data_IF_104407768412
#
_entry.id   IF_104407768412
#
_cell.length_a   1.000
_cell.length_b   1.000
_cell.length_c   1.000
_cell.angle_alpha   90.00
_cell.angle_beta   90.00
_cell.angle_gamma   90.00
#
_symmetry.space_group_name_H-M   'P 1'
#
loop_
_entity.id
_entity.type
_entity.pdbx_description
1 polymer ?
#
# COMPACT_ATOMS: atom_id res chain seq x y z
N UNK A 1 2.78 13.94 19.51
CA UNK A 1 3.08 13.89 18.75
C UNK A 1 4.70 13.99 19.06
N UNK A 2 5.39 14.59 20.49
CA UNK A 2 6.60 14.53 20.84
C UNK A 2 6.99 13.37 21.13
N UNK A 3 6.36 12.20 21.51
CA UNK A 3 6.58 11.28 22.77
C UNK A 3 7.84 10.28 22.06
N UNK A 4 7.68 10.03 20.85
CA UNK A 4 8.15 8.88 20.18
C UNK A 4 9.73 9.28 19.54
N UNK A 5 10.25 10.33 19.14
CA UNK A 5 11.02 10.79 19.20
C UNK A 5 12.25 10.34 20.02
N UNK A 6 12.18 10.18 21.21
CA UNK A 6 13.17 9.93 22.64
C UNK A 6 13.01 8.29 23.12
N UNK A 7 12.40 7.38 22.29
CA UNK A 7 12.30 6.45 22.25
C UNK A 7 13.11 5.45 21.20
N UNK A 8 14.29 4.65 21.90
CA UNK A 8 15.16 4.11 20.53
C UNK A 8 14.81 3.05 19.94
N UNK A 9 13.23 2.74 20.17
CA UNK A 9 12.48 1.96 18.77
C UNK A 9 11.27 2.27 18.61
N UNK A 10 10.80 1.93 17.48
CA UNK A 10 9.82 2.65 15.94
C UNK A 10 8.89 1.49 16.43
N UNK A 11 7.40 1.79 16.57
CA UNK A 11 6.25 0.57 16.15
C UNK A 11 6.30 0.38 15.27
N UNK A 12 5.79 -0.68 14.64
CA UNK A 12 5.41 -1.72 13.22
C UNK A 12 4.63 -2.45 13.47
N UNK A 13 3.58 -2.00 12.63
CA UNK A 13 2.17 -3.02 12.40
C UNK A 13 2.08 -3.84 11.14
N UNK A 14 2.37 -5.30 10.90
CA UNK A 14 2.48 -6.11 10.27
C UNK A 14 1.26 -6.94 9.82
N UNK A 15 0.59 -6.62 8.88
CA UNK A 15 -0.55 -7.56 8.11
C UNK A 15 0.07 -8.68 7.67
N UNK A 16 -0.61 -10.17 7.46
CA UNK A 16 -0.49 -11.44 6.88
C UNK A 16 -1.45 -11.76 6.34
N UNK A 17 -1.70 -12.63 5.08
CA UNK A 17 -2.45 -13.29 4.88
C UNK A 17 -2.92 -15.07 5.52
N UNK A 18 -2.01 -15.47 6.21
CA UNK A 18 -2.02 -16.28 7.11
C UNK A 18 -1.11 -16.23 8.16
N UNK A 19 -1.21 -15.88 9.11
CA UNK A 19 -0.48 -15.89 10.23
C UNK A 19 0.05 -17.33 11.28
N UNK A 20 0.80 -17.80 11.88
CA UNK A 20 1.22 -19.06 11.68
C UNK A 20 0.64 -19.18 13.27
N UNK A 21 -0.38 -20.40 13.17
CA UNK A 21 -1.46 -20.75 14.33
C UNK A 21 -2.57 -19.94 13.94
N UNK A 22 -3.10 -19.21 15.38
CA UNK A 22 -4.47 -17.79 15.44
C UNK A 22 -4.03 -16.71 15.38
N UNK A 23 -2.66 -16.29 15.17
CA UNK A 23 -2.57 -14.67 15.15
C UNK A 23 -2.43 -14.43 13.47
N UNK A 24 -2.32 -13.01 13.10
CA UNK A 24 -2.70 -12.94 11.81
C UNK A 24 -2.12 -11.17 11.55
N UNK A 25 -2.30 -10.24 12.80
CA UNK A 25 -1.76 -9.27 12.80
C UNK A 25 -0.72 -9.09 13.99
N UNK A 26 0.52 -8.41 13.36
CA UNK A 26 2.02 -8.44 14.44
C UNK A 26 2.15 -6.79 14.51
N UNK A 27 2.69 -6.62 16.14
CA UNK A 27 3.12 -5.54 16.72
C UNK A 27 4.24 -6.20 16.50
N UNK A 28 5.73 -4.90 16.16
CA UNK A 28 6.93 -5.37 16.20
C UNK A 28 7.07 -4.04 17.02
N UNK A 29 8.29 -4.04 17.28
CA UNK A 29 9.60 -3.07 17.82
C UNK A 29 10.59 -3.30 17.20
N UNK A 30 11.14 -2.06 16.42
CA UNK A 30 12.28 -1.91 15.64
C UNK A 30 13.81 -0.88 15.88
N UNK A 31 14.45 -1.38 16.34
CA UNK A 31 15.56 -0.37 16.79
C UNK A 31 15.88 0.45 15.74
N UNK A 32 15.55 1.74 16.01
CA UNK A 32 16.28 2.82 14.93
C UNK A 32 17.52 2.86 14.84
N UNK A 33 18.25 2.42 15.56
CA UNK A 33 19.63 2.73 14.88
C UNK A 33 20.41 1.58 14.01
N UNK A 34 20.01 -0.02 14.29
CA UNK A 34 20.19 -1.28 14.00
C UNK A 34 19.22 -1.84 12.57
N UNK A 35 18.12 -0.94 12.59
CA UNK A 35 16.95 -1.09 12.20
C UNK A 35 16.55 -3.68 12.39
N UNK A 36 16.83 -3.78 13.64
CA UNK A 36 16.58 -5.02 13.87
C UNK A 36 15.11 -5.38 14.38
N UNK A 37 14.22 -5.82 14.25
CA UNK A 37 12.67 -6.43 14.22
C UNK A 37 12.83 -7.30 15.29
N UNK A 38 11.86 -7.46 16.79
CA UNK A 38 11.07 -8.07 17.37
C UNK A 38 9.73 -8.11 17.26
N UNK A 39 8.86 -8.95 17.63
CA UNK A 39 7.69 -9.06 17.50
C UNK A 39 7.25 -8.70 19.35
N UNK A 40 5.99 -8.02 19.52
CA UNK A 40 5.94 -7.39 20.46
C UNK A 40 4.63 -7.97 20.39
N UNK A 41 3.83 -7.89 19.68
CA UNK A 41 2.16 -8.80 20.00
C UNK A 41 1.79 -8.87 19.19
N UNK A 42 0.54 -10.06 18.62
CA UNK A 42 0.17 -10.65 17.81
C UNK A 42 -1.40 -10.54 17.94
N UNK A 43 -1.93 -10.52 16.99
CA UNK A 43 -3.61 -10.45 17.21
C UNK A 43 -4.40 -11.51 16.16
N UNK A 44 -5.55 -11.36 16.62
CA UNK A 44 -6.57 -12.54 15.93
C UNK A 44 -7.77 -12.13 15.31
N UNK A 45 -8.24 -11.22 15.39
CA UNK A 45 -9.90 -10.45 15.44
C UNK A 45 -10.04 -10.61 14.14
N UNK A 46 -9.12 -10.50 13.23
CA UNK A 46 -9.31 -9.73 11.80
C UNK A 46 -8.66 -11.24 11.03
N UNK A 47 -9.49 -12.31 10.21
CA UNK A 47 -8.92 -12.55 8.85
C UNK A 47 -8.01 -12.14 8.20
N UNK A 48 -6.69 -12.67 7.25
CA UNK A 48 -5.86 -11.90 6.32
C UNK A 48 -6.54 -10.46 6.33
N UNK A 49 -5.51 -9.89 7.10
CA UNK A 49 -5.36 -8.03 7.35
C UNK A 49 -4.21 -7.88 6.31
N UNK A 50 -4.08 -8.04 5.03
CA UNK A 50 -3.27 -7.62 3.74
C UNK A 50 -2.78 -6.82 3.47
N UNK A 51 -3.45 -5.86 4.13
CA UNK A 51 -3.33 -4.17 4.55
C UNK A 51 -4.13 -3.40 5.55
N UNK A 52 -3.00 -2.47 5.43
CA UNK A 52 -3.20 -1.42 6.83
C UNK A 52 -3.03 0.17 6.25
N UNK A 53 -3.76 0.48 7.18
CA UNK A 53 -3.47 2.00 6.83
C UNK A 53 -3.38 2.38 8.86
N UNK A 54 -2.74 3.50 8.69
CA UNK A 54 -2.54 4.21 10.51
C UNK A 54 -2.55 5.66 9.99
N UNK A 55 -3.85 5.85 11.25
CA UNK A 55 -4.51 7.36 11.40
C UNK A 55 -2.88 7.67 12.60
N UNK A 56 -2.07 8.06 12.62
CA UNK A 56 -0.92 8.48 14.00
C UNK A 56 -1.66 9.53 14.27
N UNK A 57 -2.14 10.85 13.88
CA UNK A 57 -2.65 12.30 14.35
C UNK A 57 -4.14 11.24 15.82
N UNK A 58 -4.68 10.19 15.22
CA UNK A 58 -6.10 9.88 16.09
C UNK A 58 -5.60 8.80 16.89
N UNK A 59 -4.67 7.94 16.79
CA UNK A 59 -4.19 6.59 17.51
C UNK A 59 -5.36 5.87 17.15
N UNK A 60 -5.29 5.59 15.58
CA UNK A 60 -6.20 4.35 15.16
C UNK A 60 -5.30 3.70 13.95
N UNK A 61 -5.72 2.33 13.70
CA UNK A 61 -5.26 1.40 12.87
C UNK A 61 -6.48 0.60 12.00
N UNK A 62 -6.33 0.60 10.77
CA UNK A 62 -7.88 -0.01 9.90
C UNK A 62 -7.06 -1.00 8.74
N UNK A 63 -8.12 -2.22 8.95
CA UNK A 63 -7.70 -3.42 8.42
C UNK A 63 -8.56 -3.95 7.33
N UNK A 64 -7.99 -4.21 6.32
CA UNK A 64 -8.59 -4.90 5.39
C UNK A 64 -8.95 -6.07 5.76
N UNK A 65 -9.88 -7.27 5.76
CA UNK A 65 -10.20 -8.77 5.59
C UNK A 65 -10.12 -9.49 4.33
N UNK A 66 -8.90 -9.92 3.25
CA UNK A 66 -9.39 -10.10 2.18
C UNK A 66 -9.72 -10.83 2.03
N UNK A 67 -11.00 -11.37 2.26
CA UNK A 67 -11.99 -12.65 1.72
C UNK A 67 -12.85 -12.70 0.89
N UNK A 68 -12.97 -13.38 0.20
CA UNK A 68 -13.92 -13.65 -1.17
C UNK A 68 -15.26 -13.65 -0.59
N UNK A 69 -16.60 -13.43 -1.65
CA UNK A 69 -17.46 -13.56 -1.27
C UNK A 69 -17.37 -15.43 -1.12
N UNK A 70 -18.80 -15.72 -0.06
CA UNK A 70 -18.79 -16.93 0.03
C UNK A 70 -20.26 -17.06 -0.03
N UNK A 71 -21.08 -17.87 -0.51
CA UNK A 71 -22.56 -18.53 -0.63
C UNK A 71 -23.39 -17.88 -0.13
N UNK A 72 -23.52 -16.45 -0.36
CA UNK A 72 -24.48 -15.46 0.46
C UNK A 72 -24.15 -14.52 1.57
N UNK A 73 -23.13 -14.51 1.06
CA UNK A 73 -22.27 -13.37 2.53
C UNK A 73 -21.02 -12.77 1.74
N UNK A 74 -21.27 -11.25 1.46
CA UNK A 74 -20.38 -10.75 0.90
C UNK A 74 -19.27 -10.45 1.77
N UNK A 75 -18.12 -11.40 1.12
CA UNK A 75 -16.69 -12.13 2.01
C UNK A 75 -15.83 -11.50 2.79
N UNK A 76 -15.55 -9.87 2.01
CA UNK A 76 -14.52 -9.08 2.45
C UNK A 76 -15.32 -8.20 3.76
N UNK A 77 -14.03 -7.63 4.93
CA UNK A 77 -14.30 -6.91 5.72
C UNK A 77 -13.29 -5.74 5.70
N UNK A 78 -14.04 -4.86 6.48
CA UNK A 78 -13.26 -3.71 7.15
C UNK A 78 -12.89 -3.40 8.41
N UNK A 79 -11.85 -3.58 9.24
CA UNK A 79 -12.08 -3.47 10.61
C UNK A 79 -11.11 -2.41 10.91
N UNK A 80 -11.40 -1.85 12.20
CA UNK A 80 -10.48 -0.98 13.38
C UNK A 80 -10.08 -1.32 14.51
N UNK A 81 -8.84 -0.65 14.76
CA UNK A 81 -8.60 -0.60 16.24
C UNK A 81 -8.02 0.90 16.66
N UNK A 82 -8.06 0.76 17.90
CA UNK A 82 -7.57 1.72 18.81
C UNK A 82 -5.84 1.46 19.18
N UNK A 83 -5.33 2.48 19.12
CA UNK A 83 -3.64 2.30 19.31
C UNK A 83 -3.56 3.04 20.93
N UNK A 84 -3.02 2.23 21.45
CA UNK A 84 -2.74 2.43 23.09
C UNK A 84 -1.07 3.01 23.00
N UNK A 85 -1.06 4.60 23.06
CA UNK A 85 -0.20 5.46 23.02
C UNK A 85 1.22 5.64 23.59
N UNK A 86 1.58 4.71 24.87
CA UNK A 86 2.59 4.22 25.06
C UNK A 86 3.48 2.79 24.69
N UNK A 87 2.54 1.80 24.32
CA UNK A 87 2.99 0.50 23.88
C UNK A 87 2.80 0.54 22.62
N UNK A 88 2.30 0.95 21.95
CA UNK A 88 1.76 0.87 20.75
C UNK A 88 0.82 -0.44 20.14
N UNK A 89 0.12 -0.75 21.28
CA UNK A 89 -0.41 -2.39 21.55
C UNK A 89 -1.98 -1.58 20.81
N UNK A 90 -2.23 -2.64 20.14
CA UNK A 90 -4.16 -2.38 19.60
C UNK A 90 -5.09 -2.73 20.16
N UNK A 91 -6.14 -2.28 20.07
CA UNK A 91 -7.62 -2.76 20.70
C UNK A 91 -8.54 -2.48 19.66
N UNK A 92 -8.90 -3.69 19.81
CA UNK A 92 -10.21 -4.06 18.26
C UNK A 92 -11.36 -3.19 18.86
N UNK A 93 -11.72 -2.39 17.84
CA UNK A 93 -13.15 -1.81 17.88
C UNK A 93 -14.31 -2.41 17.67
N UNK A 94 -13.78 -2.75 16.24
CA UNK A 94 -15.27 -3.15 15.66
C UNK A 94 -14.66 -3.97 13.74
N UNK A 95 -16.22 -4.07 13.36
CA UNK A 95 -15.77 -3.95 11.69
C UNK A 95 -16.74 -4.12 10.98
N UNK A 96 -16.72 -3.73 9.56
CA UNK A 96 -18.05 -3.66 8.84
C UNK A 96 -17.44 -4.68 7.49
N UNK A 97 -18.79 -4.96 6.36
CA UNK A 97 -18.73 -5.85 5.49
C UNK A 97 -18.03 -4.69 4.62
N UNK A 98 -17.02 -5.09 3.43
CA UNK A 98 -16.24 -4.36 2.55
C UNK A 98 -17.59 -4.14 1.65
N UNK A 99 -18.72 -4.50 0.94
CA UNK A 99 -19.33 -4.87 0.46
C UNK A 99 -18.46 -5.03 -0.98
N UNK A 100 -17.97 -5.93 -1.06
CA UNK A 100 -16.71 -6.34 -2.45
C UNK A 100 -15.95 -7.92 -1.96
N UNK A 101 -15.59 -8.21 -2.78
CA UNK A 101 -14.59 -9.35 -2.79
C UNK A 101 -13.46 -9.18 -2.84
N UNK A 102 -12.28 -9.62 -1.80
CA UNK A 102 -10.98 -9.55 -1.74
C UNK A 102 -10.64 -8.02 -1.56
N UNK A 103 -11.38 -6.75 -1.00
CA UNK A 103 -10.61 -5.94 0.13
C UNK A 103 -9.14 -5.75 -0.01
N UNK A 104 -8.66 -4.94 -0.66
CA UNK A 104 -6.89 -5.28 -0.51
C UNK A 104 -5.87 -4.07 -0.68
N UNK A 105 -6.56 -3.11 0.02
CA UNK A 105 -6.15 -1.78 0.52
C UNK A 105 -7.58 -0.73 0.47
N UNK A 106 -6.83 -0.05 1.44
CA UNK A 106 -7.67 0.88 2.19
C UNK A 106 -6.55 2.39 2.32
N UNK A 107 -7.48 3.66 2.54
CA UNK A 107 -7.15 4.71 2.85
C UNK A 107 -8.13 5.61 3.82
N UNK A 108 -7.54 6.81 4.89
CA UNK A 108 -8.34 7.51 5.24
C UNK A 108 -8.24 8.80 4.70
N UNK A 109 -9.18 9.32 4.52
CA UNK A 109 -8.98 11.10 4.25
C UNK A 109 -8.01 11.75 5.54
N UNK A 110 -8.01 12.99 5.18
CA UNK A 110 -6.79 13.64 5.58
C UNK A 110 -7.60 14.24 7.49
N UNK A 111 -8.93 14.06 7.15
CA UNK A 111 -9.34 14.54 8.57
C UNK A 111 -10.07 13.34 9.30
N UNK A 112 -9.25 12.08 8.88
CA UNK A 112 -9.99 10.56 9.77
C UNK A 112 -10.94 10.62 9.66
N UNK A 113 -12.08 10.89 9.02
CA UNK A 113 -13.21 11.02 8.92
C UNK A 113 -14.01 9.85 8.01
N UNK A 114 -13.46 9.52 7.38
CA UNK A 114 -13.46 9.01 5.50
C UNK A 114 -12.81 7.56 5.43
N UNK A 115 -13.08 6.54 4.99
CA UNK A 115 -12.67 5.36 4.75
C UNK A 115 -12.67 5.00 3.50
N UNK A 116 -11.65 4.73 2.43
CA UNK A 116 -11.88 4.31 1.03
C UNK A 116 -11.15 3.01 0.61
N UNK A 117 -12.22 2.12 0.20
CA UNK A 117 -11.57 0.77 0.25
C UNK A 117 -11.21 0.33 -0.71
N UNK A 118 -10.45 -0.40 -1.50
CA UNK A 118 -10.20 -0.95 -2.96
C UNK A 118 -10.87 -2.62 -2.96
N UNK A 119 -11.93 -2.80 -3.11
CA UNK A 119 -12.26 -4.09 -3.53
C UNK A 119 -11.63 -4.99 -5.24
N UNK A 120 -10.30 -6.19 -4.56
CA UNK A 120 -10.00 -6.22 -5.68
C UNK A 120 -10.77 -7.06 -7.08
N UNK A 121 -11.02 -8.55 -6.19
CA UNK A 121 -11.88 -9.16 -7.40
C UNK A 121 -13.09 -8.81 -7.70
N UNK A 122 -14.16 -7.87 -7.00
CA UNK A 122 -15.22 -7.41 -7.52
C UNK A 122 -14.97 -6.39 -8.36
N UNK A 123 -13.71 -5.68 -8.34
CA UNK A 123 -13.45 -4.80 -9.11
C UNK A 123 -14.26 -3.31 -8.32
N UNK A 124 -14.37 -2.74 -7.65
CA UNK A 124 -15.11 -2.27 -6.88
C UNK A 124 -14.54 -0.76 -5.29
N UNK A 125 -14.89 0.11 -5.41
CA UNK A 125 -14.27 0.97 -4.22
C UNK A 125 -15.59 1.43 -3.46
N UNK A 126 -15.20 1.14 -2.05
CA UNK A 126 -16.15 1.31 -0.82
C UNK A 126 -16.11 2.44 0.11
N UNK A 127 -16.63 3.55 0.51
CA UNK A 127 -16.67 4.45 1.04
C UNK A 127 -17.61 4.62 2.78
N UNK A 128 -16.84 4.41 3.49
CA UNK A 128 -17.48 5.00 5.06
C UNK A 128 -17.17 6.06 5.43
N UNK A 129 -18.16 6.32 6.50
CA UNK A 129 -17.62 7.50 7.50
C UNK A 129 -16.73 6.89 8.88
N UNK A 130 -16.53 7.47 9.15
CA UNK A 130 -15.43 7.16 10.43
C UNK A 130 -16.06 7.96 11.74
N UNK A 131 -16.49 7.17 12.43
CA UNK A 131 -16.68 8.43 13.81
C UNK A 131 -15.54 8.14 14.91
N UNK A 132 -15.97 9.59 15.69
CA UNK A 132 -15.35 10.03 16.65
C UNK A 132 -14.44 9.06 17.28
N UNK A 133 -15.06 7.98 17.90
CA UNK A 133 -14.26 6.68 18.93
C UNK A 133 -13.38 5.75 17.93
N UNK A 134 -13.75 5.97 16.36
CA UNK A 134 -12.45 5.09 15.30
C UNK A 134 -13.54 4.15 15.08
N UNK A 135 -14.74 3.95 15.27
CA UNK A 135 -15.73 2.95 14.69
C UNK A 135 -15.96 3.37 13.17
N UNK A 136 -16.40 2.06 12.66
CA UNK A 136 -16.71 2.34 11.07
C UNK A 136 -18.33 2.10 10.99
N UNK A 137 -18.34 3.46 10.39
CA UNK A 137 -20.31 3.47 10.32
C UNK A 137 -20.67 2.57 9.04
N UNK A 138 -21.59 2.52 9.07
CA UNK A 138 -22.38 1.72 7.98
C UNK A 138 -22.25 2.17 5.86
N UNK A 139 -22.02 1.37 5.28
CA UNK A 139 -21.69 2.17 4.19
C UNK A 139 -22.42 2.77 3.45
N UNK A 140 -22.09 4.33 3.23
CA UNK A 140 -21.72 5.22 2.44
C UNK A 140 -22.31 5.15 0.88
N UNK A 141 -21.57 5.11 0.28
CA UNK A 141 -21.49 4.92 -0.82
C UNK A 141 -20.43 3.70 -1.99
N UNK A 142 -20.63 2.83 -2.89
CA UNK A 142 -19.85 2.11 -3.51
C UNK A 142 -19.67 2.37 -4.82
N UNK A 143 -18.93 2.14 -5.23
CA UNK A 143 -18.77 2.54 -6.73
C UNK A 143 -18.04 0.86 -7.86
N UNK A 144 -18.92 0.78 -8.59
CA UNK A 144 -18.59 -0.21 -9.28
C UNK A 144 -17.82 0.43 -10.89
N UNK A 145 -16.51 -0.45 -10.60
CA UNK A 145 -15.85 -0.06 -12.04
C UNK A 145 -16.26 -1.18 -12.80
N UNK A 146 -16.42 -1.00 -14.26
CA UNK A 146 -16.25 -2.10 -15.38
C UNK A 146 -15.69 -1.65 -16.22
N UNK A 147 -15.00 -3.14 -17.06
CA UNK A 147 -14.43 -3.03 -18.27
C UNK A 147 -13.49 -3.79 -18.01
N UNK A 148 -12.13 -4.13 -18.74
CA UNK A 148 -11.47 -5.31 -18.98
C UNK A 148 -10.63 -4.81 -19.77
N UNK A 149 -9.03 -5.96 -19.95
CA UNK A 149 -8.31 -5.15 -20.69
C UNK A 149 -7.84 -6.61 -21.77
N UNK A 150 -6.21 -6.86 -22.11
CA UNK A 150 -5.90 -7.50 -23.18
C UNK A 150 -5.17 -8.77 -22.67
N UNK A 151 -5.23 -8.70 -21.55
CA UNK A 151 -4.81 -9.93 -20.56
C UNK A 151 -6.01 -10.78 -20.18
N UNK A 152 -6.55 -12.00 -20.69
CA UNK A 152 -7.59 -12.20 -20.48
C UNK A 152 -7.56 -13.65 -19.45
N UNK A 153 -5.94 -13.74 -18.67
CA UNK A 153 -6.28 -14.16 -17.03
C UNK A 153 -6.15 -13.67 -16.06
N UNK A 154 -5.52 -12.42 -16.16
CA UNK A 154 -5.59 -11.05 -14.79
C UNK A 154 -6.41 -9.89 -15.51
N UNK A 155 -7.13 -9.59 -16.08
CA UNK A 155 -7.56 -8.40 -16.74
C UNK A 155 -9.43 -8.61 -18.01
N UNK A 156 -9.84 -9.69 -17.68
CA UNK A 156 -11.25 -10.03 -18.13
C UNK A 156 -12.30 -10.01 -17.40
N UNK A 157 -11.91 -8.61 -16.26
CA UNK A 157 -12.70 -7.92 -15.61
C UNK A 157 -12.10 -6.65 -14.93
N UNK A 158 -12.77 -5.53 -14.16
CA UNK A 158 -12.05 -4.79 -13.63
C UNK A 158 -11.77 -5.25 -11.89
N UNK A 159 -10.51 -4.64 -11.84
CA UNK A 159 -9.97 -4.94 -10.80
C UNK A 159 -9.25 -3.89 -9.71
N UNK A 160 -9.91 -3.15 -8.93
CA UNK A 160 -9.46 -2.07 -8.41
C UNK A 160 -8.55 -2.61 -7.43
N UNK A 161 -7.15 -2.23 -7.41
CA UNK A 161 -5.65 -2.55 -6.44
C UNK A 161 -5.58 -1.68 -5.35
N UNK A 162 -5.52 -0.13 -5.51
CA UNK A 162 -4.84 0.87 -4.49
C UNK A 162 -5.79 2.02 -4.27
N UNK A 163 -6.00 2.59 -2.87
CA UNK A 163 -6.50 3.33 -2.79
C UNK A 163 -5.93 4.36 -1.99
N UNK A 164 -5.30 6.41 -3.14
CA UNK A 164 -4.45 6.43 -2.33
C UNK A 164 -5.05 8.18 -2.23
N UNK A 165 -5.31 8.65 -1.28
CA UNK A 165 -5.61 10.42 -1.21
C UNK A 165 -4.24 11.39 -1.63
N UNK A 166 -4.81 11.88 -2.51
CA UNK A 166 -3.34 13.41 -2.20
C UNK A 166 -4.27 14.67 -2.77
N UNK A 167 -4.00 15.56 -2.05
CA UNK A 167 -4.60 17.33 -2.00
C UNK A 167 -6.16 16.80 -1.36
N UNK A 168 -6.90 16.27 -1.88
CA UNK A 168 -8.82 15.77 -1.75
C UNK A 168 -9.32 15.20 -2.46
N UNK A 169 -8.42 14.42 -3.36
CA UNK A 169 -9.06 13.46 -4.16
C UNK A 169 -8.23 11.96 -3.74
N UNK A 170 -9.04 11.08 -4.23
CA UNK A 170 -8.87 9.70 -4.46
C UNK A 170 -8.35 9.00 -5.41
N UNK A 171 -7.48 8.61 -5.70
CA UNK A 171 -6.85 8.02 -6.95
C UNK A 171 -6.90 6.19 -6.78
N UNK A 172 -7.37 5.82 -7.74
CA UNK A 172 -7.60 4.72 -7.53
C UNK A 172 -6.86 3.87 -9.09
N UNK A 173 -6.03 2.85 -8.85
CA UNK A 173 -5.55 2.14 -9.49
C UNK A 173 -5.99 1.15 -9.55
N UNK A 174 -6.66 0.65 -10.75
CA UNK A 174 -7.65 -0.55 -11.39
C UNK A 174 -6.45 -1.77 -12.77
N UNK A 175 -6.49 -2.88 -12.05
CA UNK A 175 -5.07 -3.47 -12.54
C UNK A 175 -6.52 -3.75 -13.90
N UNK A 176 -7.09 -4.37 -13.79
CA UNK A 176 -8.03 -5.01 -14.46
C UNK A 176 -8.72 -3.91 -15.92
N UNK A 177 -8.34 -3.26 -15.98
CA UNK A 177 -9.11 -2.23 -16.71
C UNK A 177 -7.67 -1.15 -17.31
N UNK A 178 -6.63 -1.49 -16.95
CA UNK A 178 -5.36 -0.04 -17.06
C UNK A 178 -5.90 1.20 -17.07
N UNK A 179 -6.27 1.47 -15.78
CA UNK A 179 -6.64 2.62 -15.60
C UNK A 179 -6.59 2.90 -14.28
N UNK A 180 -6.20 4.62 -13.98
CA UNK A 180 -6.45 5.48 -12.45
C UNK A 180 -7.79 5.78 -12.48
N UNK A 181 -8.75 5.83 -11.70
CA UNK A 181 -9.72 6.14 -11.74
C UNK A 181 -9.81 7.50 -10.52
N UNK A 182 -9.97 8.46 -10.73
CA UNK A 182 -9.96 9.72 -9.55
C UNK A 182 -11.64 10.13 -9.21
N UNK A 183 -11.37 10.35 -7.86
CA UNK A 183 -12.78 10.49 -7.24
C UNK A 183 -12.77 11.97 -6.67
N UNK A 184 -13.63 12.80 -6.51
CA UNK A 184 -13.66 14.00 -5.23
C UNK A 184 -14.56 13.16 -4.25
N UNK A 185 -14.87 13.00 -2.53
CA UNK A 185 -15.66 13.12 -1.76
C UNK A 185 -16.24 14.19 -1.94
N UNK A 186 -17.93 14.06 -1.75
CA UNK A 186 -18.47 15.12 -1.53
C UNK A 186 -19.45 14.77 -0.14
N UNK A 187 -19.66 16.01 0.41
CA UNK A 187 -20.57 15.80 1.73
C UNK A 187 -21.54 16.25 1.32
N UNK A 188 -22.91 15.54 0.94
CA UNK A 188 -24.23 15.56 0.43
C UNK A 188 -24.90 15.26 1.41
N UNK A 189 -24.68 16.03 2.83
CA UNK A 189 -25.57 16.09 3.56
C UNK A 189 -26.02 14.57 4.77
N UNK A 190 -26.61 14.04 3.90
CA UNK A 190 -27.13 12.58 4.79
C UNK A 190 -26.23 11.64 4.88
N UNK A 191 -25.21 11.64 3.74
CA UNK A 191 -23.95 10.74 3.72
C UNK A 191 -23.12 11.38 2.48
N UNK A 192 -21.67 10.91 2.75
CA UNK A 192 -20.79 11.29 2.02
C UNK A 192 -20.90 10.50 0.82
N UNK A 193 -20.34 10.90 -0.46
CA UNK A 193 -20.30 10.22 -1.98
C UNK A 193 -18.99 10.25 -2.29
N UNK A 194 -18.41 9.22 -3.25
CA UNK A 194 -17.55 9.26 -3.91
C UNK A 194 -18.20 9.75 -5.24
N UNK A 195 -17.21 10.64 -6.32
CA UNK A 195 -17.98 11.21 -7.65
C UNK A 195 -17.07 11.26 -8.44
N UNK A 196 -17.02 10.64 -9.35
CA UNK A 196 -15.65 10.67 -10.36
C UNK A 196 -15.17 11.97 -11.18
N UNK A 197 -14.37 12.08 -10.71
CA UNK A 197 -13.38 13.33 -11.37
C UNK A 197 -12.88 13.17 -12.92
N UNK A 198 -12.51 11.72 -13.07
CA UNK A 198 -11.79 12.03 -14.10
C UNK A 198 -11.27 10.19 -14.36
N UNK A 199 -10.88 9.75 -15.16
CA UNK A 199 -9.76 8.90 -15.44
C UNK A 199 -8.08 8.95 -16.14
N UNK A 200 -7.36 8.04 -16.05
CA UNK A 200 -6.35 8.31 -16.84
C UNK A 200 -6.05 6.85 -17.26
N UNK A 201 -5.90 6.55 -18.71
CA UNK A 201 -5.67 5.18 -19.08
C UNK A 201 -3.87 4.96 -19.32
N UNK A 202 -3.43 3.89 -18.74
CA UNK A 202 -1.60 3.26 -19.15
C UNK A 202 -2.32 2.52 -20.46
N UNK A 203 -0.63 2.13 -20.51
CA UNK A 203 -0.50 1.05 -21.94
C UNK A 203 -1.30 -0.04 -21.58
N UNK A 204 -1.85 -1.36 -22.97
CA UNK A 204 -2.51 -2.22 -22.39
C UNK A 204 -1.43 -3.30 -21.77
N UNK A 205 -2.03 -3.79 -21.07
CA UNK A 205 -1.57 -4.94 -20.23
C UNK A 205 -0.68 -4.79 -19.07
N UNK A 206 -0.43 -3.29 -18.81
CA UNK A 206 0.18 -2.98 -17.61
C UNK A 206 -0.49 -3.31 -16.42
N UNK A 207 -1.91 -3.06 -16.37
CA UNK A 207 -2.34 -3.66 -14.95
C UNK A 207 -1.90 -2.88 -14.02
N UNK A 208 -1.92 -1.64 -13.77
CA UNK A 208 -1.49 -0.41 -12.87
C UNK A 208 -1.79 -0.99 -11.34
N UNK A 209 -1.13 -0.93 -10.55
CA UNK A 209 -1.02 -1.95 -9.22
C UNK A 209 -1.37 -0.78 -7.75
N UNK A 210 -0.46 0.08 -7.38
CA UNK A 210 -0.18 1.11 -6.40
C UNK A 210 0.33 2.19 -6.84
N UNK A 211 0.56 3.33 -6.20
CA UNK A 211 0.41 4.59 -6.76
C UNK A 211 1.41 5.65 -5.95
N UNK A 212 2.79 6.19 -5.81
CA UNK A 212 3.43 6.79 -5.12
C UNK A 212 3.20 8.31 -5.25
N UNK A 213 2.94 9.36 -4.71
CA UNK A 213 2.94 10.61 -5.23
C UNK A 213 4.10 11.57 -4.31
N UNK A 214 4.77 11.69 -4.64
CA UNK A 214 6.01 13.24 -4.83
C UNK A 214 5.36 13.68 -3.56
N UNK A 215 5.91 14.57 -2.17
CA UNK A 215 5.51 15.12 -1.57
C UNK A 215 5.83 16.26 -1.74
N UNK A 216 6.56 16.82 -2.21
CA UNK A 216 7.17 18.33 -2.46
C UNK A 216 7.32 18.53 -4.54
N UNK A 217 7.33 17.62 -5.10
CA UNK A 217 7.31 17.93 -6.55
C UNK A 217 5.58 17.25 -7.18
N UNK A 218 5.43 18.31 -8.34
CA UNK A 218 4.13 17.87 -9.37
C UNK A 218 4.72 16.40 -9.64
N UNK A 219 4.53 15.34 -9.02
CA UNK A 219 4.92 13.65 -10.01
C UNK A 219 4.32 12.81 -9.26
N UNK A 220 4.12 11.83 -9.87
CA UNK A 220 3.28 10.62 -9.19
C UNK A 220 3.78 9.13 -10.04
N UNK A 221 4.21 8.14 -9.70
CA UNK A 221 4.38 7.19 -9.88
C UNK A 221 3.66 5.55 -9.74
N UNK A 222 4.03 5.40 -10.86
CA UNK A 222 2.64 4.01 -10.53
C UNK A 222 3.33 2.77 -10.96
N UNK A 223 3.02 1.82 -10.47
CA UNK A 223 3.95 0.31 -10.35
C UNK A 223 2.98 -0.65 -10.97
N UNK A 224 3.05 -1.30 -12.31
CA UNK A 224 2.45 -1.67 -12.90
C UNK A 224 2.86 -3.55 -12.91
N UNK A 225 1.79 -3.83 -12.62
CA UNK A 225 1.90 -5.54 -11.91
C UNK A 225 2.49 -6.48 -12.73
N UNK A 226 1.53 -6.76 -13.96
CA UNK A 226 1.56 -7.66 -15.29
C UNK A 226 2.38 -7.47 -16.29
N UNK A 227 3.12 -6.27 -16.10
CA UNK A 227 4.11 -6.49 -17.34
C UNK A 227 5.57 -5.60 -16.44
N UNK A 228 5.58 -5.52 -15.34
CA UNK A 228 6.48 -5.62 -14.16
C UNK A 228 7.52 -3.88 -15.12
N UNK A 229 6.53 -3.20 -14.94
CA UNK A 229 6.87 -1.67 -15.48
C UNK A 229 6.94 -0.51 -14.66
N UNK A 230 7.26 0.56 -14.49
CA UNK A 230 6.61 1.35 -13.59
C UNK A 230 6.72 2.69 -14.55
N UNK A 231 5.30 3.83 -14.17
CA UNK A 231 4.90 4.87 -15.30
C UNK A 231 5.17 5.81 -14.46
N UNK A 232 5.68 6.94 -14.81
CA UNK A 232 5.89 8.33 -14.16
C UNK A 232 5.00 9.34 -14.93
N UNK A 233 4.38 10.15 -13.69
CA UNK A 233 3.48 11.05 -14.48
C UNK A 233 4.11 12.58 -13.64
N UNK A 234 3.41 13.25 -14.79
CA UNK A 234 3.53 14.96 -14.28
C UNK A 234 1.65 14.74 -13.83
N UNK A 235 1.89 15.50 -11.93
CA UNK A 235 0.67 15.71 -11.65
C UNK A 235 0.06 17.17 -11.49
N UNK A 236 -0.77 17.38 -11.90
CA UNK A 236 -1.73 18.54 -11.99
C UNK A 236 -2.41 18.93 -10.77
N UNK A 237 -2.33 19.54 -9.62
CA UNK A 237 -3.00 19.31 -8.39
C UNK A 237 -4.05 20.22 -8.19
N UNK A 238 -4.29 21.21 -9.27
CA UNK A 238 -5.29 22.48 -10.18
C UNK A 238 -6.61 21.26 -10.21
N UNK A 239 -6.04 20.41 -11.84
CA UNK A 239 -6.59 20.12 -12.26
C UNK A 239 -7.18 18.87 -11.84
N UNK A 240 -6.55 18.16 -10.74
CA UNK A 240 -6.44 16.60 -10.20
C UNK A 240 -6.45 15.52 -11.34
N UNK A 241 -5.14 15.91 -12.53
CA UNK A 241 -5.42 14.96 -13.46
C UNK A 241 -3.62 14.48 -13.51
N UNK A 242 -3.35 13.49 -13.89
CA UNK A 242 -1.84 12.87 -13.92
C UNK A 242 -1.96 12.62 -15.69
N UNK A 243 -0.74 12.65 -16.47
CA UNK A 243 -0.09 13.49 -17.77
C UNK A 243 1.35 12.35 -17.77
N UNK A 244 1.12 11.17 -18.30
CA UNK A 244 2.24 9.95 -18.73
C UNK A 244 3.37 10.99 -18.92
N UNK A 245 4.62 10.81 -18.04
CA UNK A 245 6.00 11.49 -18.68
C UNK A 245 6.77 10.16 -19.63
N UNK A 246 7.10 9.02 -18.86
CA UNK A 246 7.75 7.97 -19.14
C UNK A 246 7.23 6.27 -18.57
N UNK A 247 7.48 5.62 -19.47
CA UNK A 247 7.48 4.05 -18.41
C UNK A 247 8.73 3.66 -18.88
N UNK A 248 9.05 2.80 -17.55
CA UNK A 248 10.75 1.88 -17.36
C UNK A 248 10.25 0.54 -17.04
N UNK A 249 11.33 -0.29 -17.46
CA UNK A 249 11.01 -1.82 -17.14
C UNK A 249 11.59 -1.50 -15.29
N UNK A 250 10.75 -2.70 -14.51
CA UNK A 250 11.00 -2.81 -12.84
C UNK A 250 12.42 -3.26 -12.62
N UNK A 251 12.84 -4.66 -14.23
CA UNK A 251 13.48 -5.94 -13.88
C UNK A 251 14.75 -5.68 -14.98
N UNK A 252 16.07 -6.13 -15.08
CA UNK A 252 17.13 -6.31 -15.68
C UNK A 252 16.80 -6.56 -16.42
N UNK A 253 17.58 -5.98 -17.81
CA UNK A 253 17.59 -6.33 -19.00
C UNK A 253 17.91 -7.58 -19.56
N UNK A 254 16.82 -8.72 -19.83
CA UNK A 254 17.19 -9.60 -20.64
C UNK A 254 16.63 -10.83 -19.38
N UNK A 255 16.08 -10.30 -18.71
CA UNK A 255 15.48 -11.49 -17.41
C UNK A 255 14.23 -11.77 -18.15
N UNK A 256 14.28 -12.51 -18.37
CA UNK A 256 13.20 -13.91 -19.04
C UNK A 256 12.48 -14.60 -18.07
N UNK A 257 12.44 -14.63 -16.69
CA UNK A 257 11.36 -15.50 -16.09
C UNK A 257 10.41 -14.53 -15.42
N UNK A 258 9.44 -15.34 -14.92
CA UNK A 258 8.00 -14.71 -14.39
C UNK A 258 8.34 -13.72 -13.36
N UNK A 259 7.82 -12.46 -13.38
CA UNK A 259 7.50 -11.30 -12.21
C UNK A 259 6.81 -10.66 -12.71
N UNK A 260 5.79 -10.39 -10.84
CA UNK A 260 4.75 -9.32 -11.13
C UNK A 260 5.51 -7.93 -10.08
N UNK A 261 5.24 -7.00 -10.53
CA UNK A 261 5.56 -5.67 -9.82
C UNK A 261 4.48 -5.56 -8.52
N UNK A 262 5.17 -5.19 -7.00
CA UNK A 262 3.91 -5.09 -5.84
C UNK A 262 3.86 -3.40 -5.39
N UNK A 263 5.22 -3.53 -4.95
CA UNK A 263 5.12 -2.07 -3.85
C UNK A 263 5.63 -1.43 -4.64
N UNK A 264 5.55 0.00 -3.96
CA UNK A 264 5.72 1.73 -4.90
C UNK A 264 6.53 2.19 -3.64
N UNK A 265 7.16 2.97 -3.02
CA UNK A 265 7.57 3.91 -2.20
C UNK A 265 8.71 5.17 -2.90
N UNK A 266 8.64 6.00 -2.40
CA UNK A 266 9.47 7.14 -2.57
C UNK A 266 10.19 6.96 -1.44
N UNK A 267 11.60 7.46 -1.63
CA UNK A 267 12.08 7.36 -0.84
C UNK A 267 12.19 8.84 0.72
N UNK A 268 12.14 9.78 1.61
CA UNK A 268 12.22 10.34 3.15
C UNK A 268 12.65 11.75 1.85
N UNK A 269 13.81 11.40 1.41
CA UNK A 269 14.71 12.68 0.60
C UNK A 269 13.54 13.44 -1.03
N UNK A 270 12.82 12.27 -1.29
CA UNK A 270 11.73 13.11 -2.19
C UNK A 270 13.21 12.14 -3.96
N UNK A 271 14.41 11.71 -3.37
CA UNK A 271 15.11 11.96 -4.93
C UNK A 271 15.13 10.29 -5.08
N UNK A 272 14.48 9.66 -4.32
CA UNK A 272 15.03 8.41 -4.84
C UNK A 272 13.25 6.97 -4.88
N UNK A 273 12.96 6.72 -5.37
CA UNK A 273 11.84 5.48 -6.06
C UNK A 273 12.04 3.67 -6.05
N UNK A 274 11.46 2.87 -5.24
CA UNK A 274 11.79 1.75 -5.11
C UNK A 274 10.56 1.35 -5.12
N UNK A 275 10.92 0.45 -6.01
CA UNK A 275 9.91 -0.93 -6.52
C UNK A 275 9.74 -2.09 -6.24
N UNK A 276 9.29 -2.64 -5.75
CA UNK A 276 9.38 -4.20 -5.21
C UNK A 276 8.90 -5.73 -6.93
N UNK A 277 9.86 -6.49 -6.88
CA UNK A 277 9.59 -7.19 -7.91
C UNK A 277 9.16 -8.56 -7.08
N UNK A 278 7.97 -9.08 -7.33
CA UNK A 278 7.76 -10.55 -7.02
C UNK A 278 8.63 -11.78 -8.24
N UNK A 279 8.66 -12.47 -7.98
CA UNK A 279 9.42 -13.80 -8.74
C UNK A 279 10.84 -13.32 -9.11
N UNK A 280 10.77 -12.06 -9.58
CA UNK A 280 12.51 -11.54 -9.08
C UNK A 280 13.10 -11.37 -7.96
N UNK A 281 12.26 -11.09 -7.14
CA UNK A 281 12.61 -10.98 -5.79
C UNK A 281 13.49 -10.00 -5.26
N UNK A 282 13.01 -8.98 -5.69
CA UNK A 282 14.17 -7.78 -5.72
C UNK A 282 13.35 -6.31 -5.39
N UNK A 283 13.74 -5.37 -5.07
CA UNK A 283 13.58 -3.85 -4.90
C UNK A 283 14.20 -3.13 -6.03
N UNK A 284 13.90 -2.97 -6.93
CA UNK A 284 14.18 -1.96 -8.17
C UNK A 284 14.52 -0.65 -7.57
N UNK A 285 15.69 0.23 -8.22
CA UNK A 285 15.80 1.56 -7.11
C UNK A 285 16.26 2.50 -8.17
N UNK A 286 15.75 3.81 -8.09
CA UNK A 286 15.58 4.54 -9.24
C UNK A 286 16.10 6.40 -8.65
N UNK A 287 16.46 6.69 -9.43
CA UNK A 287 16.89 8.12 -9.35
C UNK A 287 15.69 9.05 -9.84
N UNK A 288 15.39 9.80 -9.24
CA UNK A 288 14.09 10.75 -9.22
C UNK A 288 14.91 11.97 -10.08
N UNK A 289 14.53 12.43 -11.32
CA UNK A 289 15.14 13.29 -11.95
C UNK A 289 14.27 14.66 -11.07
N UNK A 290 14.58 15.50 -10.59
CA UNK A 290 13.64 16.45 -9.91
C UNK A 290 13.27 17.82 -11.25
N UNK A 291 13.30 18.06 -12.16
CA UNK A 291 13.27 18.62 -13.29
C UNK A 291 12.36 18.79 -14.04
N UNK A 292 11.86 16.76 -14.39
CA UNK A 292 11.21 16.17 -15.33
C UNK A 292 10.43 15.00 -15.18
N UNK A 293 11.05 14.49 -13.57
CA UNK A 293 10.14 13.91 -12.79
C UNK A 293 10.58 12.20 -13.26
N UNK A 294 11.57 11.69 -14.59
CA UNK A 294 12.20 11.15 -15.06
C UNK A 294 12.89 9.59 -14.07
N UNK A 295 12.61 8.61 -14.96
CA UNK A 295 13.39 8.10 -13.74
C UNK A 295 14.73 6.88 -14.27
N UNK A 296 15.95 6.86 -13.26
CA UNK A 296 17.11 6.53 -13.90
C UNK A 296 17.37 5.36 -13.03
N UNK A 297 17.46 3.85 -13.45
CA UNK A 297 17.63 2.89 -12.78
C UNK A 297 19.31 2.99 -11.96
N UNK A 298 19.26 2.61 -10.92
CA UNK A 298 20.52 2.92 -9.69
C UNK A 298 20.96 1.37 -9.75
N UNK A 299 20.09 0.40 -9.04
CA UNK A 299 20.53 -0.88 -8.85
C UNK A 299 18.35 -1.57 -8.88
N UNK A 300 19.15 -3.35 -8.66
CA UNK A 300 18.05 -4.36 -8.24
C UNK A 300 18.62 -4.88 -6.77
N UNK A 301 18.01 -4.97 -5.92
CA UNK A 301 18.41 -4.97 -4.63
C UNK A 301 17.83 -6.25 -4.55
N UNK A 302 18.42 -7.81 -4.15
CA UNK A 302 17.67 -8.84 -3.54
C UNK A 302 16.94 -8.58 -2.50
N UNK A 303 15.48 -9.08 -2.04
CA UNK A 303 15.14 -8.63 -0.65
C UNK A 303 15.81 -9.73 0.52
N UNK A 304 16.06 -10.61 -0.11
CA UNK A 304 16.87 -11.76 1.15
C UNK A 304 15.87 -13.03 1.20
N UNK A 305 14.63 -13.11 0.69
CA UNK A 305 13.24 -13.53 1.14
C UNK A 305 12.66 -14.24 -0.58
N UNK A 306 11.61 -14.51 -0.97
CA UNK A 306 11.12 -14.51 -1.47
C UNK A 306 9.69 -13.89 -1.76
N UNK A 307 9.18 -13.23 -2.82
CA UNK A 307 7.76 -12.53 -3.14
C UNK A 307 7.56 -11.66 -2.19
N UNK A 308 8.14 -10.47 -2.66
CA UNK A 308 8.26 -9.25 -1.91
C UNK A 308 6.84 -8.42 -1.85
N UNK A 309 6.12 -8.52 -1.32
CA UNK A 309 4.68 -8.25 -2.08
C UNK A 309 4.33 -6.98 -1.01
N UNK A 310 5.50 -7.20 -0.48
CA UNK A 310 5.41 -5.29 0.08
C UNK A 310 6.64 -5.10 1.17
N UNK A 311 7.07 -3.82 0.80
CA UNK A 311 8.08 -3.21 2.21
C UNK A 311 8.04 -1.61 2.44
N UNK A 312 8.30 -1.19 3.08
CA UNK A 312 8.63 -0.14 3.69
C UNK A 312 9.60 0.83 4.26
N UNK A 313 9.86 2.29 3.63
CA UNK A 313 10.62 2.94 3.67
C UNK A 313 10.52 3.24 5.64
N UNK A 314 11.57 3.25 6.44
CA UNK A 314 11.40 4.19 7.33
C UNK A 314 11.20 5.55 7.40
N UNK A 315 10.38 5.91 8.40
CA UNK A 315 10.33 7.31 8.11
C UNK A 315 11.50 8.69 8.73
N UNK A 316 12.18 7.91 8.85
CA UNK A 316 13.74 8.55 9.31
C UNK A 316 14.58 8.46 7.83
N UNK A 317 14.25 7.66 7.24
CA UNK A 317 15.05 7.09 5.44
C UNK A 317 16.15 5.92 5.56
N UNK A 318 16.30 6.20 7.02
CA UNK A 318 17.73 4.93 7.16
C UNK A 318 17.48 3.67 6.54
N UNK A 319 16.56 2.79 6.91
CA UNK A 319 15.66 1.65 6.57
C UNK A 319 14.93 1.28 5.19
N UNK A 320 14.74 0.45 4.82
CA UNK A 320 13.47 -0.56 4.11
C UNK A 320 13.62 -1.60 4.44
N UNK A 321 12.25 -2.31 4.76
CA UNK A 321 11.49 -3.90 5.49
C UNK A 321 10.67 -4.28 4.22
N UNK A 322 11.89 -5.26 3.57
CA UNK A 322 10.82 -6.42 2.98
C UNK A 322 10.22 -6.81 3.52
N UNK A 323 9.02 -7.46 2.88
CA UNK A 323 7.97 -8.26 3.70
C UNK A 323 7.66 -9.79 2.85
N UNK A 324 8.49 -10.05 2.98
CA UNK A 324 8.94 -11.66 1.62
C UNK A 324 7.64 -12.76 2.18
N UNK A 325 6.48 -12.51 1.21
CA UNK A 325 5.41 -13.65 1.57
C UNK A 325 5.84 -14.81 1.45
N UNK A 326 6.37 -15.39 0.46
CA UNK A 326 6.88 -16.68 0.67
C UNK A 326 7.74 -17.49 1.33
N UNK A 327 8.46 -16.69 1.88
CA UNK A 327 9.63 -17.03 2.49
C UNK A 327 9.52 -16.91 4.03
N UNK A 328 8.26 -16.05 4.44
CA UNK A 328 7.74 -16.13 5.71
C UNK A 328 8.99 -15.07 6.86
N UNK A 329 9.23 -14.22 6.08
CA UNK A 329 10.57 -13.03 6.63
C UNK A 329 9.87 -11.78 6.34
N UNK A 330 10.68 -11.03 7.18
CA UNK A 330 11.10 -9.61 6.82
C UNK A 330 12.31 -9.42 7.09
N UNK A 331 13.17 -8.85 5.61
CA UNK A 331 14.15 -8.79 5.87
C UNK A 331 14.41 -6.99 5.91
N UNK A 332 15.48 -6.80 6.62
CA UNK A 332 15.87 -5.27 7.13
C UNK A 332 17.13 -4.79 5.77
N UNK A 333 17.29 -4.13 5.31
CA UNK A 333 17.90 -3.39 4.24
C UNK A 333 18.02 -1.63 4.44
N UNK A 334 20.06 -1.64 4.61
CA UNK A 334 20.44 0.23 4.86
C UNK A 334 20.22 0.67 3.57
N UNK A 335 19.68 1.83 4.16
CA UNK A 335 19.66 2.75 2.61
C UNK A 335 20.99 3.86 2.53
N UNK A 336 22.00 4.07 1.96
CA UNK A 336 22.73 4.79 1.43
C UNK A 336 21.88 6.23 1.51
N UNK A 337 21.98 7.03 2.20
CA UNK A 337 21.40 8.31 1.98
C UNK A 337 21.24 9.46 0.22
N UNK A 338 22.97 9.33 0.05
CA UNK A 338 23.84 10.02 -0.99
C UNK A 338 23.41 8.88 -2.34
N UNK A 339 22.99 7.86 -2.33
CA UNK A 339 22.81 7.22 -3.74
C UNK A 339 21.58 6.60 -3.81
N UNK A 340 20.93 6.22 -2.73
CA UNK A 340 19.33 5.63 -2.30
C UNK A 340 19.72 4.37 -2.59
N UNK A 341 21.06 3.59 -2.92
CA UNK A 341 21.06 2.48 -2.63
C UNK A 341 20.82 1.44 -1.60
N UNK A 342 20.64 0.19 -1.33
CA UNK A 342 20.40 -0.46 -0.95
C UNK A 342 21.31 -1.64 -0.54
N UNK A 343 21.49 -1.87 1.29
CA UNK A 343 22.27 -3.04 1.23
C UNK A 343 22.05 -3.68 2.69
N UNK A 344 22.21 -5.30 2.04
CA UNK A 344 21.43 -6.18 3.86
C UNK A 344 22.59 -5.80 4.63
N UNK A 345 21.08 -5.42 5.88
CA UNK A 345 22.22 -5.43 7.65
C UNK A 345 22.24 -6.80 8.18
N UNK A 346 21.70 -8.02 7.33
CA UNK A 346 21.71 -9.05 8.12
C UNK A 346 20.69 -9.31 9.47
N UNK A 347 20.00 -8.65 9.28
CA UNK A 347 18.85 -8.51 10.22
C UNK A 347 17.59 -9.00 9.50
N UNK A 348 16.82 -10.19 10.04
CA UNK A 348 15.28 -10.89 9.59
C UNK A 348 14.60 -11.12 10.72
N UNK A 349 13.71 -11.21 10.55
CA UNK A 349 12.28 -11.19 11.53
C UNK A 349 12.01 -12.49 10.98
N UNK A 350 11.42 -13.60 11.16
CA UNK A 350 10.44 -14.65 10.78
C UNK A 350 9.18 -14.17 11.38
N UNK A 351 8.11 -13.64 10.16
CA UNK A 351 6.61 -13.69 10.25
C UNK A 351 5.81 -14.70 9.24
N UNK A 352 5.01 -15.20 9.40
CA UNK A 352 3.76 -15.82 8.39
C UNK A 352 3.66 -14.80 7.42
N UNK A 353 4.04 -15.03 6.60
CA UNK A 353 3.18 -14.44 5.43
C UNK A 353 2.94 -13.00 5.48
N UNK A 354 3.84 -12.24 5.90
CA UNK A 354 3.69 -10.63 5.79
C UNK A 354 3.93 -10.05 4.92
N UNK A 355 2.66 -9.40 4.67
CA UNK A 355 2.13 -8.78 3.02
C UNK A 355 1.67 -7.29 3.26
N UNK A 356 2.04 -6.77 4.65
CA UNK A 356 1.61 -5.40 4.80
C UNK A 356 2.72 -5.04 5.62
N UNK A 357 3.48 -3.63 5.73
CA UNK A 357 4.25 -2.92 6.92
C UNK A 357 3.87 -1.44 7.14
N UNK A 358 3.33 -0.95 8.08
CA UNK A 358 3.31 0.32 8.40
C UNK A 358 3.81 0.90 9.66
N UNK A 359 4.37 1.91 10.05
CA UNK A 359 4.89 2.87 10.91
C UNK A 359 4.30 3.11 11.93
N UNK A 360 4.23 3.56 13.48
CA UNK A 360 3.46 4.65 13.82
C UNK A 360 4.36 5.18 14.57
N UNK A 361 4.34 6.39 14.70
CA UNK A 361 4.99 7.54 15.28
C UNK A 361 4.50 8.88 15.01
#
# INVERSE_FOLDING_TARGET
>A
MQRYEKQSNRIVYVGTYNGGGNDSLYVLSMDKSTGELSAIGAYAEVEMPSFLTVDTERGRVFAVSELQDEAGKEGGEVASYAVEPETGALRYIGKQPSFGASPCHLVTDREGKRLVVANYTSGSVSLYPISEDGSIGPLADRKQHEGHSVRSDRQEAAHAHCTVLKDSRIFVADLGMDKIMIYNIQENGEKPALVLHGEVQVHAGAGPRHIAFHSELPYAYVINELDSTITAFAYSQEAGTLREIQTVSALPDGFAGESYCADIHIGVSGDYLYGSNRGHDSIAVYRIDRTNGKLTLIQHEPTGGAWPRNFAVTPDGKFVLAANQNSDSIVTLAVNENTGRLEPTGHELRIPKPVCIRFFE
#
